data_IF_695451279176
#
_entry.id   IF_695451279176
#
_cell.length_a   1.000
_cell.length_b   1.000
_cell.length_c   1.000
_cell.angle_alpha   90.00
_cell.angle_beta   90.00
_cell.angle_gamma   90.00
#
_symmetry.space_group_name_H-M   'P 1'
#
loop_
_entity.id
_entity.type
_entity.pdbx_description
1 polymer ?
#
# COMPACT_ATOMS: atom_id res chain seq x y z
N UNK A 1 -16.70 -29.88 48.63
CA UNK A 1 -17.15 -27.79 48.36
C UNK A 1 -18.16 -28.17 47.56
N UNK A 2 -18.76 -27.67 48.00
CA UNK A 2 -20.45 -27.04 46.92
C UNK A 2 -19.71 -25.63 46.60
N UNK A 3 -20.09 -25.53 45.11
CA UNK A 3 -19.74 -23.71 44.45
C UNK A 3 -20.58 -23.29 44.80
N UNK A 4 -20.33 -21.74 45.77
CA UNK A 4 -20.96 -20.77 46.25
C UNK A 4 -21.39 -20.04 44.83
N UNK A 5 -21.32 -20.33 43.66
CA UNK A 5 -21.97 -19.45 42.63
C UNK A 5 -23.44 -19.68 43.02
N UNK A 6 -24.06 -18.26 42.78
CA UNK A 6 -25.12 -17.84 42.65
C UNK A 6 -25.73 -18.61 41.35
N UNK A 7 -27.52 -19.65 41.61
CA UNK A 7 -27.89 -19.69 40.81
C UNK A 7 -28.86 -19.13 40.00
N UNK A 8 -28.78 -17.72 40.34
CA UNK A 8 -29.29 -16.80 39.36
C UNK A 8 -28.48 -15.28 40.00
N UNK A 9 -28.45 -14.99 38.65
CA UNK A 9 -27.45 -13.80 37.91
C UNK A 9 -28.32 -12.47 37.53
N UNK A 10 -28.98 -11.42 38.52
CA UNK A 10 -30.21 -10.65 38.12
C UNK A 10 -29.42 -9.96 36.94
N UNK A 11 -28.08 -9.42 36.75
CA UNK A 11 -27.54 -8.64 35.77
C UNK A 11 -26.65 -9.07 34.83
N UNK A 12 -27.31 -10.77 34.48
CA UNK A 12 -27.00 -11.16 33.46
C UNK A 12 -27.19 -10.32 32.12
N UNK A 13 -26.00 -10.42 31.17
CA UNK A 13 -26.43 -9.65 30.04
C UNK A 13 -27.46 -10.63 29.20
N UNK A 14 -28.76 -9.75 28.51
CA UNK A 14 -29.65 -10.58 27.75
C UNK A 14 -28.85 -11.77 26.94
N UNK A 15 -29.51 -12.66 26.57
CA UNK A 15 -29.27 -13.65 26.01
C UNK A 15 -29.26 -13.73 24.11
N UNK A 16 -29.73 -12.63 24.13
CA UNK A 16 -30.02 -12.40 22.46
C UNK A 16 -28.53 -11.34 22.05
N UNK A 17 -27.96 -10.34 23.26
CA UNK A 17 -26.92 -9.49 22.89
C UNK A 17 -25.77 -10.45 23.10
N UNK A 18 -25.92 -11.58 23.97
CA UNK A 18 -25.02 -12.53 24.14
C UNK A 18 -24.47 -13.08 22.97
N UNK A 19 -25.38 -14.17 22.21
CA UNK A 19 -25.66 -14.63 20.93
C UNK A 19 -24.83 -13.54 19.89
N UNK A 20 -25.68 -12.21 19.93
CA UNK A 20 -24.62 -11.21 18.79
C UNK A 20 -24.25 -10.98 18.93
N UNK A 21 -22.90 -10.94 20.10
CA UNK A 21 -21.45 -10.72 20.32
C UNK A 21 -20.53 -11.90 19.74
N UNK A 22 -21.04 -13.37 20.23
CA UNK A 22 -20.40 -14.41 19.84
C UNK A 22 -20.74 -14.73 18.05
N UNK A 23 -21.97 -14.08 18.03
CA UNK A 23 -22.00 -14.36 16.05
C UNK A 23 -20.99 -12.98 15.37
N UNK A 24 -20.88 -11.95 15.85
CA UNK A 24 -19.70 -10.95 15.49
C UNK A 24 -18.45 -11.47 15.62
N UNK A 25 -18.44 -11.83 16.92
CA UNK A 25 -16.70 -12.37 17.02
C UNK A 25 -16.46 -13.76 15.90
N UNK A 26 -17.26 -14.55 15.51
CA UNK A 26 -17.16 -15.81 14.94
C UNK A 26 -17.02 -15.29 13.54
N UNK A 27 -17.43 -14.53 13.07
CA UNK A 27 -17.67 -13.84 11.77
C UNK A 27 -16.60 -13.02 11.19
N UNK A 28 -15.87 -12.05 12.08
CA UNK A 28 -14.85 -11.52 12.21
C UNK A 28 -13.64 -11.24 13.18
N UNK A 29 -13.62 -12.20 13.61
CA UNK A 29 -12.45 -12.09 14.89
C UNK A 29 -12.50 -11.07 15.44
N UNK A 30 -12.75 -9.73 15.50
CA UNK A 30 -12.20 -8.59 16.37
C UNK A 30 -12.08 -8.66 17.05
N UNK A 31 -11.55 -7.83 18.21
CA UNK A 31 -11.65 -7.86 19.95
C UNK A 31 -12.80 -6.63 20.01
N UNK A 32 -12.74 -6.50 21.34
CA UNK A 32 -14.01 -5.58 21.61
C UNK A 32 -14.20 -4.49 21.43
N UNK A 33 -13.23 -3.52 21.50
CA UNK A 33 -13.39 -1.93 21.27
C UNK A 33 -14.01 -2.01 19.55
N UNK A 34 -14.10 -2.65 18.99
CA UNK A 34 -14.64 -2.83 17.19
C UNK A 34 -15.88 -3.37 17.20
N UNK A 35 -16.42 -4.73 17.92
CA UNK A 35 -17.30 -4.86 18.45
C UNK A 35 -18.27 -4.13 18.58
N UNK A 36 -18.13 -3.74 20.07
CA UNK A 36 -18.41 -2.93 20.54
C UNK A 36 -18.92 -1.31 19.24
N UNK A 37 -18.35 -1.27 18.66
CA UNK A 37 -18.66 -0.34 17.18
C UNK A 37 -19.67 -0.84 16.48
N UNK A 38 -19.57 -2.12 15.94
CA UNK A 38 -20.57 -2.56 15.32
C UNK A 38 -22.08 -2.98 16.43
N UNK A 39 -22.12 -3.64 17.18
CA UNK A 39 -23.25 -3.19 18.19
C UNK A 39 -23.93 -2.08 18.17
N UNK A 40 -23.04 -1.15 18.41
CA UNK A 40 -23.96 0.53 18.58
C UNK A 40 -24.39 0.57 17.31
N UNK A 41 -23.96 0.44 16.57
CA UNK A 41 -24.41 0.24 14.93
C UNK A 41 -25.95 -0.27 14.28
N UNK A 42 -26.37 -1.06 15.24
CA UNK A 42 -27.13 -2.06 15.04
C UNK A 42 -28.19 -1.55 16.65
N UNK A 43 -27.78 -0.33 17.21
CA UNK A 43 -28.79 0.52 18.05
C UNK A 43 -28.61 -0.70 19.43
N UNK A 44 -27.58 -1.14 19.74
CA UNK A 44 -27.55 -2.61 20.79
C UNK A 44 -25.98 -2.08 21.50
N UNK A 45 -26.12 -1.19 22.92
CA UNK A 45 -25.61 -0.37 23.65
C UNK A 45 -24.82 -1.21 24.69
N UNK A 46 -23.32 -1.89 24.75
CA UNK A 46 -22.75 -2.80 25.34
C UNK A 46 -21.81 -2.29 25.96
N UNK A 47 -21.16 -2.22 27.52
CA UNK A 47 -19.59 -1.57 27.42
C UNK A 47 -19.17 -2.69 27.21
N UNK A 48 -17.87 -2.58 26.42
CA UNK A 48 -16.67 -3.24 26.52
C UNK A 48 -15.93 -4.24 27.43
N UNK A 49 -16.41 -4.13 28.57
CA UNK A 49 -15.92 -4.88 29.67
C UNK A 49 -16.98 -6.06 29.83
N UNK A 50 -18.01 -5.78 29.18
CA UNK A 50 -19.46 -6.99 29.25
C UNK A 50 -18.73 -8.04 27.57
N UNK A 51 -18.40 -7.20 26.53
CA UNK A 51 -17.90 -7.93 25.68
C UNK A 51 -16.76 -8.82 25.70
N UNK A 52 -15.69 -8.45 26.75
CA UNK A 52 -14.72 -9.12 26.88
C UNK A 52 -14.60 -10.17 27.73
N UNK A 53 -16.05 -10.20 28.54
CA UNK A 53 -16.00 -11.40 29.96
C UNK A 53 -17.20 -12.20 29.13
N UNK A 54 -17.88 -11.72 27.85
CA UNK A 54 -18.79 -12.89 27.24
C UNK A 54 -17.52 -13.64 26.42
N UNK A 55 -16.87 -12.70 25.50
CA UNK A 55 -15.57 -13.21 24.64
C UNK A 55 -15.03 -14.65 25.53
N UNK A 56 -14.34 -14.14 26.40
CA UNK A 56 -13.94 -15.40 27.17
C UNK A 56 -14.36 -16.19 27.87
N UNK A 57 -15.17 -16.27 28.12
CA UNK A 57 -16.45 -17.14 29.27
C UNK A 57 -16.66 -18.19 28.05
N UNK A 58 -17.25 -17.47 26.49
CA UNK A 58 -17.52 -18.65 25.17
C UNK A 58 -16.11 -18.82 24.87
N UNK A 59 -14.90 -19.18 25.76
CA UNK A 59 -13.46 -19.53 25.14
C UNK A 59 -12.99 -18.87 23.36
N UNK A 60 -13.29 -17.72 22.90
CA UNK A 60 -13.39 -17.27 21.81
C UNK A 60 -12.07 -15.95 21.92
N UNK A 61 -10.91 -16.04 22.74
CA UNK A 61 -9.92 -15.36 23.35
C UNK A 61 -9.02 -15.89 22.39
N UNK A 62 -8.92 -14.76 21.51
CA UNK A 62 -7.11 -15.00 20.64
C UNK A 62 -6.24 -14.42 21.22
N UNK A 63 -5.17 -15.09 21.08
CA UNK A 63 -4.10 -14.35 21.11
C UNK A 63 -3.59 -12.90 20.33
N UNK A 64 -3.70 -12.20 21.41
CA UNK A 64 -3.74 -10.44 20.50
C UNK A 64 -2.08 -10.20 20.38
N UNK A 65 -1.72 -9.86 19.33
CA UNK A 65 0.07 -9.09 19.71
C UNK A 65 0.08 -7.45 19.90
N UNK A 66 0.82 -7.49 21.05
CA UNK A 66 0.02 -5.90 20.84
C UNK A 66 0.90 -5.13 20.31
N UNK A 67 0.75 -4.29 19.08
CA UNK A 67 1.01 -3.55 18.22
C UNK A 67 1.61 -2.30 19.38
N UNK A 68 3.05 -2.44 18.40
CA UNK A 68 3.54 -0.92 19.41
C UNK A 68 2.99 0.32 19.00
N UNK A 69 3.24 1.36 19.41
CA UNK A 69 2.46 2.53 19.16
C UNK A 69 3.40 3.33 18.14
N UNK A 70 2.81 4.26 17.24
CA UNK A 70 3.34 5.00 16.28
C UNK A 70 4.52 5.83 16.90
N UNK A 71 5.54 5.90 16.67
CA UNK A 71 6.52 7.09 16.99
C UNK A 71 6.02 8.87 16.94
N UNK A 72 6.13 8.34 15.41
CA UNK A 72 5.59 9.60 14.22
C UNK A 72 4.34 9.36 13.69
N UNK A 73 3.22 10.11 13.98
CA UNK A 73 2.19 10.23 12.86
C UNK A 73 2.46 11.09 11.52
N UNK A 74 2.36 10.94 10.22
CA UNK A 74 2.25 11.63 9.84
C UNK A 74 1.17 11.16 8.46
N UNK A 75 -0.16 11.83 8.12
CA UNK A 75 -0.90 11.95 7.08
C UNK A 75 -1.18 12.97 6.30
N UNK A 76 -1.32 12.28 4.84
CA UNK A 76 -1.55 13.24 3.75
C UNK A 76 -2.99 14.25 3.63
N UNK A 77 -2.96 14.86 3.50
CA UNK A 77 -4.19 16.11 3.55
C UNK A 77 -5.69 15.75 2.78
N UNK A 78 -5.33 14.83 1.83
CA UNK A 78 -6.68 14.15 1.32
C UNK A 78 -6.28 13.25 0.56
N UNK A 79 -7.42 12.40 0.14
CA UNK A 79 -7.01 11.20 -0.80
C UNK A 79 -6.67 11.78 -2.14
N UNK A 80 -6.18 10.01 -2.51
CA UNK A 80 -5.29 10.11 -3.14
C UNK A 80 -3.68 11.24 -3.78
N UNK A 81 -3.45 11.98 -2.62
CA UNK A 81 -2.37 12.75 -2.48
C UNK A 81 -1.05 11.32 -2.91
N UNK A 82 -1.14 10.55 -1.48
CA UNK A 82 -0.18 9.37 -2.05
C UNK A 82 -0.83 8.29 -0.86
N UNK A 83 -0.71 7.11 -2.46
CA UNK A 83 -0.39 5.51 -2.04
C UNK A 83 0.76 4.86 -1.53
N UNK A 84 0.32 4.01 -1.03
CA UNK A 84 1.33 3.56 -0.32
C UNK A 84 1.13 1.95 -0.84
N UNK A 85 2.15 2.01 -1.22
CA UNK A 85 2.67 0.38 -2.00
C UNK A 85 3.40 -0.41 -1.33
N UNK A 86 3.32 -2.07 -1.29
CA UNK A 86 3.91 -3.13 -0.81
C UNK A 86 3.22 -4.19 -1.12
N UNK A 87 4.42 -5.30 -1.20
CA UNK A 87 4.14 -6.99 -1.06
C UNK A 87 4.41 -7.51 0.23
N UNK A 88 3.11 -7.80 0.41
CA UNK A 88 3.38 -8.72 1.89
C UNK A 88 3.97 -9.74 1.41
N UNK A 89 5.30 -10.02 2.17
CA UNK A 89 5.85 -11.39 1.97
C UNK A 89 4.75 -12.69 1.59
N UNK A 90 5.52 -13.86 1.72
CA UNK A 90 4.83 -15.09 1.46
C UNK A 90 3.77 -15.86 2.28
N UNK A 91 2.75 -16.15 1.68
CA UNK A 91 1.54 -16.56 2.24
C UNK A 91 1.06 -17.77 2.23
N UNK A 92 0.46 -18.82 2.48
CA UNK A 92 0.48 -20.00 1.92
C UNK A 92 1.72 -20.53 1.69
N UNK A 93 1.39 -22.25 1.00
CA UNK A 93 2.47 -22.81 1.26
C UNK A 93 2.32 -23.95 -0.23
N UNK A 94 3.14 -24.43 -1.20
CA UNK A 94 3.25 -25.08 -2.10
C UNK A 94 2.67 -24.15 -3.05
N UNK A 95 1.55 -25.46 -3.28
CA UNK A 95 0.71 -24.53 -5.12
C UNK A 95 -0.20 -23.14 -4.56
N UNK A 96 -0.53 -23.10 -3.09
CA UNK A 96 -1.21 -21.48 -2.26
C UNK A 96 -0.21 -20.86 -2.42
N UNK A 97 0.88 -21.11 -2.56
CA UNK A 97 1.54 -19.94 -2.37
C UNK A 97 1.17 -18.42 -3.67
N UNK A 98 1.16 -17.95 -2.04
CA UNK A 98 0.82 -16.15 -2.35
C UNK A 98 1.49 -14.85 -2.27
N UNK A 99 1.78 -14.27 -2.67
CA UNK A 99 2.60 -12.49 -2.04
C UNK A 99 1.51 -11.80 -2.32
N UNK A 100 0.74 -11.37 -1.45
CA UNK A 100 -0.52 -10.23 -1.85
C UNK A 100 0.42 -9.07 -1.91
N UNK A 101 -0.12 -8.03 -3.15
CA UNK A 101 0.12 -6.74 -3.31
C UNK A 101 -1.01 -6.09 -2.75
N UNK A 102 -0.46 -5.43 -2.18
CA UNK A 102 -1.71 -4.30 -1.41
C UNK A 102 -1.61 -2.76 -1.42
N UNK A 103 -2.30 -1.81 -2.00
CA UNK A 103 -1.89 -0.58 -2.55
C UNK A 103 -3.64 0.04 -1.61
N UNK A 104 -2.72 1.31 -0.51
CA UNK A 104 -3.29 1.49 0.08
C UNK A 104 -3.32 3.21 0.09
N UNK A 105 -4.54 4.31 0.45
CA UNK A 105 -4.27 5.42 0.58
C UNK A 105 -3.89 5.51 1.91
N UNK A 106 -3.34 7.25 1.51
CA UNK A 106 -2.43 7.22 2.85
C UNK A 106 -3.09 7.81 4.04
N UNK A 107 -4.38 9.15 3.43
CA UNK A 107 -4.99 9.74 4.26
C UNK A 107 -5.99 9.13 4.96
N UNK A 108 -7.02 8.11 4.18
CA UNK A 108 -8.07 7.40 4.37
C UNK A 108 -7.87 6.22 4.75
N UNK A 109 -6.43 5.36 4.64
CA UNK A 109 -6.48 4.22 4.68
C UNK A 109 -7.25 3.48 4.35
N UNK A 110 -8.28 3.81 2.82
CA UNK A 110 -9.24 3.27 2.20
C UNK A 110 -8.11 1.98 0.97
N UNK A 111 -7.89 0.86 1.23
CA UNK A 111 -7.02 -0.30 0.27
C UNK A 111 -7.93 -0.35 -1.27
N UNK A 112 -7.26 0.42 -1.69
CA UNK A 112 -7.49 0.52 -3.34
C UNK A 112 -7.36 -0.48 -4.02
N UNK A 113 -6.59 -1.31 -3.63
CA UNK A 113 -5.97 -3.14 -4.22
C UNK A 113 -5.56 -3.68 -3.10
N UNK A 114 -5.82 -4.72 -3.30
CA UNK A 114 -5.71 -5.99 -2.76
C UNK A 114 -5.64 -6.94 -3.89
N UNK A 115 -4.51 -7.81 -4.19
CA UNK A 115 -3.92 -8.92 -4.96
C UNK A 115 -3.52 -10.03 -4.90
N UNK A 116 -3.62 -10.85 -5.14
CA UNK A 116 -2.60 -12.19 -5.16
C UNK A 116 -2.09 -11.97 -6.19
N UNK A 117 -0.69 -12.49 -5.98
CA UNK A 117 0.77 -12.49 -7.00
C UNK A 117 1.03 -14.00 -6.51
N UNK A 118 1.62 -14.47 -7.51
CA UNK A 118 2.80 -15.84 -7.63
C UNK A 118 4.44 -15.15 -7.26
N UNK A 119 4.19 -13.61 -8.02
CA UNK A 119 5.97 -13.57 -8.20
C UNK A 119 5.57 -11.61 -8.45
N UNK A 120 6.74 -11.42 -8.17
CA UNK A 120 7.09 -9.91 -8.59
C UNK A 120 7.87 -9.41 -9.63
N UNK A 121 6.86 -10.58 -11.14
CA UNK A 121 7.39 -10.00 -12.59
C UNK A 121 6.72 -9.06 -13.06
N UNK A 122 6.98 -8.09 -13.67
CA UNK A 122 6.30 -6.87 -14.28
C UNK A 122 4.89 -6.89 -14.56
N UNK A 123 4.73 -7.77 -15.77
CA UNK A 123 3.80 -8.22 -15.95
C UNK A 123 2.15 -8.35 -14.84
N UNK A 124 2.11 -9.08 -14.05
CA UNK A 124 1.19 -9.40 -12.72
C UNK A 124 0.97 -7.62 -12.15
N UNK A 125 1.68 -7.56 -11.72
CA UNK A 125 1.70 -6.08 -11.01
C UNK A 125 1.74 -4.75 -12.07
N UNK A 126 1.98 -4.80 -13.19
CA UNK A 126 1.37 -3.86 -13.84
C UNK A 126 -0.08 -3.98 -14.34
N UNK A 127 -0.90 -5.32 -14.61
CA UNK A 127 -1.91 -5.85 -14.57
C UNK A 127 -3.02 -5.36 -13.40
N UNK A 128 -2.38 -5.23 -12.59
CA UNK A 128 -3.23 -5.33 -10.78
C UNK A 128 -3.20 -3.68 -10.53
N UNK A 129 -2.10 -2.28 -11.06
CA UNK A 129 -2.45 -1.54 -11.05
C UNK A 129 -3.01 -0.82 -12.06
N UNK A 130 -3.09 -1.32 -13.40
CA UNK A 130 -4.17 -0.93 -14.55
C UNK A 130 -5.48 -1.02 -13.72
N UNK A 131 -5.87 -2.24 -13.20
CA UNK A 131 -7.04 -2.47 -12.91
C UNK A 131 -7.93 -1.53 -11.75
N UNK A 132 -6.80 -1.13 -10.96
CA UNK A 132 -7.05 -0.24 -9.58
C UNK A 132 -7.42 1.11 -10.14
N UNK A 133 -6.40 1.77 -11.28
CA UNK A 133 -6.39 2.89 -11.74
C UNK A 133 -7.64 3.30 -12.87
N UNK A 134 -8.16 1.97 -13.18
CA UNK A 134 -9.59 1.97 -14.15
C UNK A 134 -10.65 2.35 -13.25
N UNK A 135 -10.45 1.60 -12.15
CA UNK A 135 -11.41 1.69 -10.89
C UNK A 135 -11.65 2.78 -9.90
N UNK A 136 -10.24 3.49 -9.60
CA UNK A 136 -10.39 4.76 -8.72
C UNK A 136 -9.56 5.68 -9.16
N UNK A 137 -9.11 5.48 -10.25
CA UNK A 137 -8.00 7.11 -10.28
C UNK A 137 -6.70 6.42 -10.63
N UNK A 138 -5.92 7.58 -10.79
CA UNK A 138 -4.58 7.72 -10.36
C UNK A 138 -3.85 8.88 -9.19
N UNK A 139 -2.75 8.24 -8.41
CA UNK A 139 -2.45 8.96 -7.23
C UNK A 139 -1.69 10.39 -7.86
N UNK A 140 -1.45 11.34 -6.96
CA UNK A 140 -0.40 11.85 -7.15
C UNK A 140 1.05 11.67 -6.77
N UNK A 141 1.23 11.08 -6.41
CA UNK A 141 2.75 10.16 -5.57
C UNK A 141 2.51 8.66 -5.34
N UNK A 142 3.40 7.57 -5.55
CA UNK A 142 2.94 6.12 -5.00
C UNK A 142 4.54 6.28 -4.08
N UNK A 143 4.33 5.92 -3.47
CA UNK A 143 5.62 5.72 -2.22
C UNK A 143 5.67 4.09 -2.17
N UNK A 144 6.75 3.75 -2.42
CA UNK A 144 7.47 1.99 -2.49
C UNK A 144 8.73 1.95 -1.85
N UNK A 145 9.18 0.28 -1.42
CA UNK A 145 10.10 0.47 -0.99
C UNK A 145 11.35 0.28 -1.85
N UNK A 146 12.51 -0.36 -1.60
CA UNK A 146 13.58 -0.20 -2.81
C UNK A 146 13.71 -1.73 -3.38
N UNK A 147 12.46 -2.10 -3.60
CA UNK A 147 12.55 -3.97 -4.14
C UNK A 147 12.46 -3.86 -4.93
N UNK A 148 12.50 -5.16 -5.74
CA UNK A 148 11.44 -5.66 -6.90
C UNK A 148 10.14 -5.56 -6.93
N UNK A 149 9.03 -5.38 -7.57
CA UNK A 149 9.23 -4.97 -9.55
C UNK A 149 9.93 -3.15 -9.33
N UNK A 150 9.55 -2.38 -8.07
CA UNK A 150 9.47 -0.95 -8.41
C UNK A 150 10.91 -0.55 -8.64
N UNK A 151 11.71 -0.78 -8.29
CA UNK A 151 13.41 -0.76 -8.23
C UNK A 151 14.39 -1.63 -9.01
N UNK A 152 14.98 -1.25 -10.07
CA UNK A 152 15.97 -1.85 -10.93
C UNK A 152 17.28 -1.89 -9.75
N UNK A 153 17.52 -3.17 -9.01
CA UNK A 153 18.32 -3.37 -7.80
C UNK A 153 20.16 -3.35 -8.97
N UNK A 154 19.54 -4.29 -10.15
CA UNK A 154 21.04 -4.54 -11.09
C UNK A 154 21.56 -3.19 -11.76
N UNK A 155 20.78 -1.86 -12.20
CA UNK A 155 20.80 -0.93 -12.60
C UNK A 155 21.32 0.60 -12.02
N UNK A 156 22.21 0.84 -12.32
CA UNK A 156 22.76 2.17 -11.04
C UNK A 156 21.76 3.51 -11.59
N UNK A 157 20.62 3.08 -12.18
CA UNK A 157 19.80 4.31 -12.33
C UNK A 157 18.32 3.97 -11.21
N UNK A 158 18.61 2.55 -10.61
CA UNK A 158 17.40 2.51 -10.05
C UNK A 158 16.14 2.50 -10.72
N UNK A 159 15.76 2.79 -11.86
CA UNK A 159 14.23 2.99 -12.76
C UNK A 159 14.26 1.33 -13.07
N UNK A 160 12.97 0.88 -12.82
CA UNK A 160 12.72 -0.34 -13.40
C UNK A 160 11.57 -0.18 -14.40
N UNK A 161 11.55 -1.26 -15.64
CA UNK A 161 9.97 -0.53 -16.65
C UNK A 161 8.94 -0.27 -15.65
N UNK A 162 8.72 -0.93 -14.79
CA UNK A 162 7.22 -0.15 -13.86
C UNK A 162 7.47 0.85 -13.44
N UNK A 163 8.52 1.33 -12.85
CA UNK A 163 8.62 2.59 -12.27
C UNK A 163 8.09 3.74 -13.66
N UNK A 164 9.04 3.20 -14.83
CA UNK A 164 8.92 4.15 -16.31
C UNK A 164 7.35 4.06 -16.80
N UNK A 165 6.44 2.94 -16.29
CA UNK A 165 5.62 3.00 -16.89
C UNK A 165 4.30 3.57 -15.67
N UNK A 166 4.81 3.72 -14.60
CA UNK A 166 3.75 4.56 -13.56
C UNK A 166 4.08 5.75 -13.99
N UNK A 167 5.70 6.70 -14.03
CA UNK A 167 5.95 7.70 -14.63
C UNK A 167 5.51 8.43 -15.62
N UNK A 168 4.94 7.77 -17.05
CA UNK A 168 3.92 8.07 -17.63
C UNK A 168 2.67 8.08 -17.49
N UNK A 169 2.37 7.93 -16.74
CA UNK A 169 0.96 8.28 -15.88
C UNK A 169 1.03 10.02 -14.99
N UNK A 170 2.11 10.47 -15.08
CA UNK A 170 2.24 11.68 -14.30
C UNK A 170 2.44 11.53 -13.36
N UNK A 171 2.75 10.00 -12.47
CA UNK A 171 3.01 9.61 -11.28
C UNK A 171 4.54 10.00 -10.61
N UNK A 172 4.18 10.58 -9.53
CA UNK A 172 5.86 11.32 -8.62
C UNK A 172 5.96 9.84 -7.80
N UNK A 173 6.86 9.15 -8.28
CA UNK A 173 6.87 7.76 -7.46
C UNK A 173 8.17 8.51 -6.01
N UNK A 174 8.16 8.27 -5.05
CA UNK A 174 8.88 8.01 -3.83
C UNK A 174 9.18 6.58 -3.29
N UNK A 175 10.61 6.72 -3.02
CA UNK A 175 10.99 5.71 -2.03
C UNK A 175 11.22 5.26 -0.65
N UNK A 176 11.21 4.85 0.04
CA UNK A 176 11.31 4.58 1.48
C UNK A 176 12.64 4.11 1.47
N UNK A 177 13.22 5.49 2.06
CA UNK A 177 14.75 5.74 2.65
C UNK A 177 15.33 4.01 3.38
N UNK A 178 16.64 3.58 3.15
CA UNK A 178 16.73 2.66 3.55
C UNK A 178 17.05 2.81 5.10
N UNK A 179 17.15 3.80 5.84
CA UNK A 179 17.11 3.44 7.19
C UNK A 179 16.12 4.07 7.55
N UNK A 180 14.61 4.22 7.19
CA UNK A 180 13.59 4.95 7.65
C UNK A 180 12.05 4.10 7.36
N UNK A 181 11.95 2.80 8.15
CA UNK A 181 11.15 2.23 8.10
C UNK A 181 9.06 2.87 8.32
N UNK A 182 9.66 3.98 8.68
CA UNK A 182 8.55 4.71 9.77
C UNK A 182 7.53 5.32 8.32
N UNK A 183 8.07 5.42 7.03
CA UNK A 183 7.56 5.75 5.96
C UNK A 183 6.52 5.23 5.68
N UNK A 184 6.69 3.48 5.46
CA UNK A 184 5.52 2.39 4.96
C UNK A 184 4.99 1.93 6.39
N UNK A 185 4.68 2.47 7.26
CA UNK A 185 4.14 1.93 9.10
C UNK A 185 2.48 2.07 8.69
N UNK A 186 1.99 2.22 7.38
CA UNK A 186 0.35 1.90 7.49
C UNK A 186 -0.15 1.23 6.87
N UNK A 187 0.78 1.00 5.27
CA UNK A 187 0.56 -0.46 4.87
C UNK A 187 1.41 -1.83 5.28
N UNK A 188 2.65 -2.04 6.09
CA UNK A 188 2.84 -2.62 7.10
C UNK A 188 1.92 -3.51 8.00
N UNK A 189 1.04 -2.20 8.92
CA UNK A 189 0.30 -2.24 9.91
C UNK A 189 -0.95 -2.98 9.34
N UNK A 190 -1.58 -2.75 7.64
CA UNK A 190 -2.71 -3.28 6.99
C UNK A 190 -1.98 -5.34 6.81
N UNK A 191 -0.63 -5.02 6.90
CA UNK A 191 -0.24 -6.37 6.57
C UNK A 191 -0.36 -7.34 7.83
N UNK A 192 -0.35 -6.86 8.99
CA UNK A 192 -0.60 -6.87 10.09
C UNK A 192 -2.23 -7.79 10.17
N UNK A 193 -2.99 -6.81 10.07
CA UNK A 193 -4.24 -6.89 9.45
C UNK A 193 -4.55 -7.96 8.69
N UNK A 194 -4.19 -8.11 7.58
CA UNK A 194 -4.52 -9.37 6.33
C UNK A 194 -3.94 -10.29 7.24
N UNK A 195 -3.02 -10.27 7.68
CA UNK A 195 -2.29 -11.81 8.54
C UNK A 195 -3.28 -12.62 9.35
N UNK A 196 -3.57 -11.32 10.55
CA UNK A 196 -4.87 -11.93 10.92
C UNK A 196 -6.19 -12.19 10.51
N UNK A 197 -6.46 -11.19 9.58
CA UNK A 197 -7.69 -11.92 8.64
C UNK A 197 -7.87 -13.41 7.87
N UNK A 198 -6.51 -13.74 7.40
CA UNK A 198 -6.53 -14.40 6.76
C UNK A 198 -6.80 -15.93 7.52
N UNK A 199 -5.52 -15.54 8.45
CA UNK A 199 -5.15 -16.82 9.92
C UNK A 199 -7.39 -17.01 10.20
N UNK A 200 -8.03 -15.89 10.48
CA UNK A 200 -9.24 -15.98 11.65
C UNK A 200 -10.22 -16.87 10.30
N UNK A 201 -10.11 -16.50 9.03
CA UNK A 201 -10.81 -17.11 7.56
C UNK A 201 -10.32 -18.84 6.79
N UNK A 202 -9.29 -18.89 7.32
CA UNK A 202 -8.86 -19.95 6.71
C UNK A 202 -7.48 -19.66 5.67
N UNK A 203 -6.18 -19.88 5.44
CA UNK A 203 -5.74 -19.57 4.69
C UNK A 203 -5.92 -20.78 3.50
N UNK A 204 -5.91 -20.28 1.80
CA UNK A 204 -6.31 -20.97 1.00
C UNK A 204 -5.51 -22.58 1.02
N UNK A 205 -5.99 -23.42 0.18
CA UNK A 205 -5.32 -24.47 -0.31
C UNK A 205 -4.71 -24.79 -1.59
N UNK A 206 -5.18 -23.54 -2.39
CA UNK A 206 -4.95 -23.50 -4.18
C UNK A 206 -4.42 -21.99 -4.10
N UNK A 207 -3.66 -21.33 -4.86
CA UNK A 207 -3.89 -19.93 -5.05
C UNK A 207 -4.76 -19.10 -6.04
N UNK A 208 -5.87 -19.71 -6.39
CA UNK A 208 -6.97 -19.68 -6.95
C UNK A 208 -7.81 -18.86 -6.20
N UNK A 209 -7.86 -19.69 -4.50
CA UNK A 209 -8.68 -19.22 -3.95
C UNK A 209 -8.36 -18.18 -3.19
N UNK A 210 -7.09 -17.64 -3.69
CA UNK A 210 -7.12 -16.05 -3.05
C UNK A 210 -7.72 -14.57 -3.27
N UNK A 211 -8.11 -14.86 -4.41
CA UNK A 211 -8.72 -14.27 -5.09
C UNK A 211 -10.03 -13.69 -4.71
N UNK A 212 -11.03 -14.12 -4.80
CA UNK A 212 -12.48 -14.18 -3.39
C UNK A 212 -11.87 -13.91 -2.01
N UNK A 213 -11.08 -14.43 -1.19
CA UNK A 213 -10.94 -14.49 -0.28
C UNK A 213 -10.52 -13.02 0.60
N UNK A 214 -9.26 -12.56 -0.61
CA UNK A 214 -8.57 -11.07 -0.62
C UNK A 214 -10.09 -9.44 -0.97
N UNK A 215 -10.91 -10.24 -1.88
CA UNK A 215 -11.96 -9.16 -2.63
C UNK A 215 -12.71 -9.13 -1.01
N UNK A 216 -13.05 -10.44 -0.26
CA UNK A 216 -13.63 -10.41 0.85
C UNK A 216 -13.15 -9.43 2.13
N UNK A 217 -11.28 -10.00 2.25
CA UNK A 217 -10.82 -8.87 3.30
C UNK A 217 -10.87 -7.36 2.69
N UNK A 218 -10.51 -7.18 1.31
CA UNK A 218 -10.78 -5.68 1.16
C UNK A 218 -12.04 -4.74 1.73
N UNK A 219 -12.98 -5.60 1.24
CA UNK A 219 -14.79 -5.21 1.35
C UNK A 219 -14.98 -4.76 3.00
N UNK A 220 -14.26 -6.14 3.30
CA UNK A 220 -14.72 -5.99 5.35
C UNK A 220 -13.79 -4.84 5.74
N UNK A 221 -12.47 -5.04 5.38
CA UNK A 221 -11.43 -3.73 5.42
C UNK A 221 -11.89 -2.22 5.50
N UNK A 222 -12.29 -1.77 4.20
CA UNK A 222 -12.59 -0.65 3.37
C UNK A 222 -14.09 -0.19 4.53
N UNK A 223 -15.31 -1.12 4.23
CA UNK A 223 -16.54 -0.68 4.79
C UNK A 223 -17.30 -0.78 6.06
N UNK A 224 -16.71 -1.95 6.22
CA UNK A 224 -17.14 -2.49 8.06
C UNK A 224 -16.23 -2.36 9.38
N UNK A 225 -14.82 -2.59 9.06
CA UNK A 225 -14.00 -2.81 9.80
C UNK A 225 -13.84 -1.51 10.66
N UNK A 226 -13.88 -0.91 12.13
CA UNK A 226 -13.75 0.57 12.56
C UNK A 226 -12.34 0.26 12.76
N UNK A 227 -11.45 1.80 12.28
CA UNK A 227 -10.16 2.33 12.35
C UNK A 227 -10.09 2.68 13.58
N UNK A 228 -9.16 2.86 14.38
CA UNK A 228 -8.76 3.55 15.49
C UNK A 228 -8.19 4.87 15.46
N UNK A 229 -7.48 5.05 14.14
CA UNK A 229 -6.83 6.12 13.68
C UNK A 229 -7.68 6.77 13.21
N UNK A 230 -8.64 6.43 12.65
CA UNK A 230 -9.79 7.30 11.92
C UNK A 230 -11.02 7.38 13.06
N UNK A 231 -11.02 7.62 14.00
CA UNK A 231 -11.49 7.59 15.40
C UNK A 231 -12.98 6.67 15.22
N UNK A 232 -12.61 5.13 15.09
CA UNK A 232 -13.31 4.19 14.71
C UNK A 232 -14.67 4.46 13.55
N UNK A 233 -14.36 4.95 12.82
CA UNK A 233 -14.93 5.17 11.11
C UNK A 233 -14.19 4.25 10.83
N UNK A 234 -14.79 3.91 9.05
CA UNK A 234 -14.17 2.86 7.87
C UNK A 234 -13.73 4.03 6.96
N UNK A 235 -12.54 3.13 6.48
CA UNK A 235 -11.71 4.09 5.38
C UNK A 235 -12.57 4.51 4.62
N UNK A 236 -13.90 3.70 3.80
CA UNK A 236 -14.64 4.49 2.75
C UNK A 236 -15.66 5.83 3.66
N UNK A 237 -15.80 6.05 4.72
CA UNK A 237 -15.87 7.76 4.87
C UNK A 237 -14.99 8.49 4.76
N UNK A 238 -13.70 8.30 3.97
CA UNK A 238 -12.88 9.65 4.12
C UNK A 238 -12.36 9.32 2.84
N UNK A 239 -12.83 8.61 1.85
CA UNK A 239 -12.10 8.71 0.71
C UNK A 239 -13.08 8.73 -0.36
N UNK A 240 -12.26 9.71 -1.42
CA UNK A 240 -13.04 9.95 -2.52
C UNK A 240 -12.61 9.48 -3.64
N UNK A 241 -12.78 9.31 -4.96
CA UNK A 241 -12.25 9.06 -6.03
C UNK A 241 -11.00 9.75 -6.95
N UNK A 242 -10.04 9.67 -7.32
CA UNK A 242 -9.14 10.65 -7.98
C UNK A 242 -10.00 11.26 -9.06
N UNK A 243 -10.16 12.53 -9.33
CA UNK A 243 -10.37 13.36 -10.24
C UNK A 243 -9.16 12.60 -11.59
N UNK A 244 -7.78 12.37 -11.64
CA UNK A 244 -6.49 11.94 -12.08
C UNK A 244 -7.49 10.73 -12.98
N UNK A 245 -7.74 10.62 -14.09
CA UNK A 245 -8.01 9.64 -15.36
C UNK A 245 -6.77 8.44 -15.09
N UNK A 246 -7.01 7.81 -15.20
CA UNK A 246 -5.92 6.75 -15.89
C UNK A 246 -6.44 7.06 -17.58
N UNK A 247 -4.95 6.92 -18.37
CA UNK A 247 -4.35 6.75 -19.46
C UNK A 247 -3.79 5.47 -20.17
N UNK A 248 -4.60 4.41 -20.84
CA UNK A 248 -3.57 3.21 -21.20
C UNK A 248 -2.39 3.77 -22.15
N UNK A 249 -3.27 4.85 -23.25
CA UNK A 249 -1.75 5.36 -24.37
C UNK A 249 -1.32 6.89 -23.45
N UNK A 250 -0.65 7.06 -22.71
CA UNK A 250 -0.12 8.29 -22.51
C UNK A 250 0.75 9.35 -23.46
N UNK A 251 0.72 10.56 -23.84
CA UNK A 251 1.23 11.03 -24.23
C UNK A 251 3.29 10.77 -24.14
N UNK A 252 3.77 11.16 -25.13
CA UNK A 252 5.27 11.78 -24.80
C UNK A 252 4.73 12.71 -24.30
N UNK A 253 6.27 12.65 -23.42
CA UNK A 253 6.68 13.91 -22.57
C UNK A 253 6.71 15.31 -23.72
N UNK A 254 6.05 16.56 -22.66
CA UNK A 254 6.12 17.71 -23.62
C UNK A 254 7.16 17.92 -22.65
N UNK A 255 8.63 18.77 -23.26
CA UNK A 255 9.49 19.49 -22.11
C UNK A 255 9.50 20.94 -22.53
N UNK A 256 9.00 22.18 -21.87
CA UNK A 256 9.68 23.96 -22.49
C UNK A 256 10.72 23.66 -23.90
N UNK A 257 10.32 24.64 -24.35
CA UNK A 257 10.81 25.13 -25.67
C UNK A 257 12.24 25.19 -25.90
N UNK A 258 13.12 25.97 -24.72
CA UNK A 258 14.61 25.97 -24.40
C UNK A 258 15.07 24.82 -23.64
N UNK A 259 14.53 23.91 -23.51
CA UNK A 259 15.11 22.46 -23.18
C UNK A 259 15.80 21.72 -23.79
N UNK A 260 16.93 21.47 -23.30
CA UNK A 260 17.82 20.57 -24.30
C UNK A 260 17.26 18.94 -23.78
N UNK A 261 16.76 18.62 -25.31
CA UNK A 261 15.70 17.54 -25.20
C UNK A 261 16.30 16.46 -25.47
N UNK A 262 17.00 14.69 -25.52
CA UNK A 262 17.55 13.98 -26.27
C UNK A 262 16.68 13.17 -25.95
N UNK A 263 16.67 11.62 -27.18
CA UNK A 263 16.10 10.86 -27.17
C UNK A 263 17.72 9.69 -26.58
N UNK A 264 17.05 8.74 -25.78
CA UNK A 264 17.71 7.41 -25.26
C UNK A 264 17.59 6.44 -26.19
N UNK A 265 18.81 5.89 -26.46
CA UNK A 265 18.83 4.58 -27.34
C UNK A 265 18.78 3.54 -26.93
N UNK A 266 18.59 2.43 -27.38
CA UNK A 266 18.12 0.76 -26.94
C UNK A 266 18.75 0.26 -25.86
N UNK A 267 19.58 0.85 -25.71
CA UNK A 267 20.63 0.45 -24.30
C UNK A 267 20.13 1.03 -23.40
N UNK A 268 19.46 2.69 -23.21
CA UNK A 268 19.66 3.16 -22.23
C UNK A 268 20.55 4.51 -22.33
N UNK A 269 21.30 4.63 -23.42
CA UNK A 269 22.62 5.59 -23.02
C UNK A 269 21.78 6.73 -24.24
N UNK A 270 23.25 7.87 -24.21
CA UNK A 270 23.08 8.81 -24.62
C UNK A 270 23.93 9.47 -25.16
N UNK A 271 24.03 10.96 -26.20
CA UNK A 271 25.38 11.84 -25.83
C UNK A 271 25.14 13.18 -25.91
N UNK A 272 25.91 13.31 -24.95
CA UNK A 272 25.51 14.77 -24.69
C UNK A 272 27.13 15.87 -24.14
N UNK A 273 27.43 17.12 -25.24
CA UNK A 273 28.59 17.39 -24.63
C UNK A 273 29.96 16.76 -25.51
N UNK A 274 30.00 15.57 -26.17
CA UNK A 274 30.64 14.73 -26.49
C UNK A 274 31.33 13.56 -25.65
N UNK A 275 30.31 13.70 -24.36
CA UNK A 275 30.51 12.51 -23.69
C UNK A 275 29.03 11.22 -24.04
N UNK A 276 29.67 10.19 -23.58
CA UNK A 276 28.96 9.03 -24.01
C UNK A 276 27.97 8.81 -21.91
N UNK A 277 27.27 8.97 -22.11
CA UNK A 277 26.06 9.40 -20.82
C UNK A 277 25.30 7.93 -21.12
N UNK A 278 24.85 7.47 -19.94
CA UNK A 278 23.76 6.36 -19.48
C UNK A 278 22.57 6.76 -18.69
N UNK A 279 21.25 6.89 -18.98
CA UNK A 279 19.88 7.17 -18.19
C UNK A 279 19.72 6.01 -17.75
N UNK A 280 19.05 5.44 -18.15
CA UNK A 280 18.53 4.12 -17.98
C UNK A 280 18.32 2.93 -19.19
N UNK A 281 18.25 1.42 -18.95
CA UNK A 281 17.17 0.34 -20.15
C UNK A 281 16.05 1.06 -20.53
N UNK A 282 15.77 1.22 -18.62
CA UNK A 282 14.09 1.56 -18.52
C UNK A 282 13.49 2.77 -19.76
N UNK A 283 14.46 3.29 -19.80
CA UNK A 283 14.24 4.70 -20.91
C UNK A 283 14.16 4.68 -22.31
N UNK A 284 14.80 3.18 -22.49
CA UNK A 284 15.36 3.13 -24.15
C UNK A 284 13.88 3.51 -24.97
N UNK A 285 14.15 4.22 -26.14
CA UNK A 285 13.27 5.12 -26.86
C UNK A 285 12.77 6.50 -26.54
N UNK A 286 12.86 6.48 -24.86
CA UNK A 286 12.26 7.86 -24.42
C UNK A 286 12.68 9.19 -24.69
N UNK A 287 12.23 10.09 -24.53
CA UNK A 287 12.70 11.38 -24.38
C UNK A 287 13.08 12.00 -22.69
N UNK A 288 14.10 12.41 -22.81
CA UNK A 288 14.76 12.89 -21.58
C UNK A 288 15.24 14.65 -21.74
N UNK A 289 15.18 15.04 -20.90
CA UNK A 289 16.01 16.50 -20.63
C UNK A 289 16.13 16.61 -20.03
N UNK A 290 17.24 17.73 -20.14
CA UNK A 290 18.84 17.79 -19.76
C UNK A 290 19.19 19.23 -18.63
N UNK A 291 19.42 19.45 -17.90
CA UNK A 291 19.23 20.78 -16.85
C UNK A 291 20.74 20.60 -16.66
N UNK A 292 21.71 22.04 -16.89
CA UNK A 292 22.62 22.02 -16.74
C UNK A 292 23.21 22.72 -15.31
N UNK A 293 23.80 22.71 -14.75
CA UNK A 293 24.28 23.34 -13.35
C UNK A 293 25.77 23.52 -12.96
N UNK A 294 26.13 24.85 -14.17
CA UNK A 294 27.43 24.65 -13.29
C UNK A 294 28.27 23.66 -14.32
N UNK A 295 28.70 23.04 -13.62
CA UNK A 295 30.24 21.74 -14.09
C UNK A 295 29.08 20.20 -13.66
N UNK A 296 27.93 20.29 -13.27
CA UNK A 296 26.85 19.17 -13.77
C UNK A 296 25.98 19.42 -13.98
N UNK A 297 25.39 18.55 -14.42
CA UNK A 297 24.00 18.44 -15.47
C UNK A 297 23.05 17.11 -14.83
N UNK A 298 21.54 17.60 -14.06
CA UNK A 298 20.59 16.84 -13.88
C UNK A 298 19.18 16.37 -15.20
N UNK A 299 19.50 15.08 -15.23
CA UNK A 299 18.71 14.52 -16.10
C UNK A 299 17.27 14.38 -15.52
N UNK A 300 16.21 14.51 -16.71
CA UNK A 300 15.00 14.73 -15.95
C UNK A 300 14.03 13.66 -17.25
N UNK A 301 13.30 12.71 -16.33
CA UNK A 301 12.34 12.16 -17.57
C UNK A 301 10.80 12.52 -17.08
N UNK A 302 10.70 13.19 -17.58
CA UNK A 302 9.09 13.97 -17.16
C UNK A 302 9.54 14.99 -16.42
N UNK A 303 8.76 15.17 -15.05
CA UNK A 303 9.30 15.98 -14.39
C UNK A 303 10.10 15.42 -13.23
N UNK A 304 10.32 14.45 -13.73
CA UNK A 304 11.00 14.17 -12.16
C UNK A 304 13.12 13.57 -12.42
N UNK A 305 13.39 13.96 -11.45
CA UNK A 305 14.86 14.16 -11.74
C UNK A 305 15.32 12.80 -11.40
N UNK A 306 16.30 12.03 -12.13
CA UNK A 306 16.66 10.16 -12.59
C UNK A 306 18.09 10.48 -12.16
N UNK A 307 19.06 11.29 -12.60
CA UNK A 307 20.45 11.08 -12.60
C UNK A 307 20.76 12.73 -12.47
N UNK A 308 22.11 12.46 -11.71
CA UNK A 308 23.28 14.23 -11.93
C UNK A 308 24.25 13.52 -12.72
N UNK A 309 25.04 14.46 -13.17
CA UNK A 309 26.30 13.62 -14.42
C UNK A 309 27.06 15.02 -13.95
N UNK A 310 28.36 14.76 -13.89
CA UNK A 310 29.92 15.32 -13.93
C UNK A 310 30.31 15.94 -15.29
N UNK A 311 29.80 16.77 -15.70
CA UNK A 311 30.29 17.11 -17.02
C UNK A 311 31.32 17.62 -17.36
N UNK A 312 32.38 17.40 -16.55
CA UNK A 312 34.23 17.35 -16.34
C UNK A 312 34.37 15.43 -16.68
N UNK A 313 33.59 14.87 -15.42
CA UNK A 313 34.38 13.53 -15.38
C UNK A 313 33.74 12.68 -16.23
N UNK A 314 31.95 12.99 -16.65
CA UNK A 314 31.04 11.90 -17.44
C UNK A 314 30.75 10.75 -15.90
N UNK A 315 31.41 10.99 -15.08
CA UNK A 315 30.62 10.17 -13.95
C UNK A 315 29.27 10.60 -13.64
N UNK A 316 27.96 9.64 -13.34
CA UNK A 316 27.24 9.95 -12.85
C UNK A 316 26.83 8.85 -11.81
N UNK A 317 25.56 9.80 -10.80
CA UNK A 317 25.37 9.33 -9.77
C UNK A 317 23.78 9.53 -9.72
N UNK A 318 22.98 8.65 -9.05
CA UNK A 318 21.62 8.71 -9.27
C UNK A 318 21.32 9.78 -8.45
N UNK A 319 20.52 10.79 -9.04
CA UNK A 319 19.84 11.60 -8.11
C UNK A 319 18.72 10.79 -6.89
N UNK A 320 19.58 11.33 -5.62
CA UNK A 320 19.08 10.99 -4.33
C UNK A 320 17.76 12.16 -4.27
N UNK A 321 16.31 11.82 -4.56
CA UNK A 321 15.35 13.02 -4.07
C UNK A 321 15.38 12.75 -2.59
N UNK A 322 16.25 13.97 -2.22
CA UNK A 322 16.12 14.47 -0.69
C UNK A 322 15.19 14.22 -0.45
N UNK A 323 15.28 13.66 1.14
CA UNK A 323 13.52 13.63 1.68
C UNK A 323 13.53 15.22 2.31
N UNK A 324 12.19 15.67 1.62
CA UNK A 324 11.58 16.81 2.11
C UNK A 324 11.21 16.92 3.23
N UNK A 325 11.76 17.00 4.71
CA UNK A 325 11.29 16.53 5.86
C UNK A 325 9.83 17.07 6.42
#
# INVERSE_FOLDING_TARGET
DRSHRPKTCPNRTDERIETRVIELRNQYGWGADKLKVLLAREGIEVPRITINRIIQRNGLLIEEYCSKPALKRFEKERPNEMWQVDLKGCMGRGTARCEPLSILDDHSRFLVGLFPTRTSKLLPIQAAFQETFENYGIPDTLLMDHGVPWWGNAHVSGLSRLSVWLMKQDIRLKFSGYNHPQTQGKVERFHGTLARSVRHKGTPTCFEKWSPLLATIRQEYNHIRPHESLNMDVPASRYLLSSRRYNPAPKPPEYPSHSTVIKVDHLGRFRYRGLRLFASEALADELIRIEELERTAVIFYRNTPIREVSLVTGQSSQFVLSQES
#
